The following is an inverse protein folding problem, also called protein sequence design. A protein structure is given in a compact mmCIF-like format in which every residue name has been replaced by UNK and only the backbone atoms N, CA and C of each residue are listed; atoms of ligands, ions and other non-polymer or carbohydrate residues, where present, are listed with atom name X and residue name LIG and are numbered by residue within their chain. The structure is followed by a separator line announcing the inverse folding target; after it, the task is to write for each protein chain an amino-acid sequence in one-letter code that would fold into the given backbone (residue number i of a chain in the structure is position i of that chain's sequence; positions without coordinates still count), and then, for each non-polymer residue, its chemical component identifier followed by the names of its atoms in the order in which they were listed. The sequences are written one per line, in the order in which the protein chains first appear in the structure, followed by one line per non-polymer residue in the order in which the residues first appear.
data_IF_672282146002
#
_entry.id   IF_672282146002
#
_cell.length_a   1.000
_cell.length_b   1.000
_cell.length_c   1.000
_cell.angle_alpha   90.00
_cell.angle_beta   90.00
_cell.angle_gamma   90.00
#
_symmetry.space_group_name_H-M   'P 1'
#
loop_
_entity.id
_entity.type
_entity.pdbx_description
1 polymer ?
#
# COMPACT_ATOMS: atom_id res chain seq x y z
N UNK A 1 34.31 -30.15 -19.93
CA UNK A 1 33.82 -30.39 -19.04
C UNK A 1 34.36 -28.66 -17.64
N UNK A 2 35.28 -28.53 -18.00
CA UNK A 2 34.88 -27.62 -17.26
C UNK A 2 34.34 -25.79 -17.90
N UNK A 3 33.95 -25.51 -18.96
CA UNK A 3 33.41 -24.89 -19.80
C UNK A 3 31.79 -24.59 -19.43
N UNK A 4 31.20 -26.16 -19.27
CA UNK A 4 29.87 -26.62 -19.04
C UNK A 4 29.01 -26.10 -17.79
N UNK A 5 30.46 -26.53 -16.63
CA UNK A 5 30.05 -26.23 -15.42
C UNK A 5 29.95 -24.06 -15.05
N UNK A 6 30.35 -23.59 -15.71
CA UNK A 6 30.68 -22.30 -15.73
C UNK A 6 29.09 -21.89 -16.29
N UNK A 7 28.63 -22.09 -17.22
CA UNK A 7 27.56 -22.09 -17.99
C UNK A 7 26.29 -22.21 -16.96
N UNK A 8 26.26 -23.82 -16.36
CA UNK A 8 24.93 -23.62 -15.43
C UNK A 8 25.37 -22.75 -14.07
N UNK A 9 26.11 -22.40 -13.58
CA UNK A 9 26.28 -21.32 -12.74
C UNK A 9 25.95 -20.31 -13.16
N UNK A 10 26.26 -19.54 -14.59
CA UNK A 10 25.46 -18.30 -14.40
C UNK A 10 24.31 -18.42 -14.66
N UNK A 11 23.56 -19.53 -15.47
CA UNK A 11 22.21 -19.62 -15.56
C UNK A 11 21.58 -19.71 -14.00
N UNK A 12 22.17 -20.27 -13.23
CA UNK A 12 21.28 -20.74 -11.51
C UNK A 12 21.33 -18.94 -11.21
N UNK A 13 22.86 -18.30 -11.38
CA UNK A 13 22.80 -16.62 -10.82
C UNK A 13 22.11 -16.08 -11.27
N UNK A 14 21.55 -15.62 -13.22
CA UNK A 14 20.33 -15.32 -13.41
C UNK A 14 19.33 -15.35 -13.10
N UNK A 15 18.61 -16.96 -12.41
CA UNK A 15 17.22 -16.95 -11.86
C UNK A 15 17.65 -16.34 -10.67
N UNK A 16 18.68 -15.85 -9.69
CA UNK A 16 18.33 -15.50 -8.64
C UNK A 16 18.47 -13.66 -8.23
N UNK A 17 18.93 -13.18 -9.47
CA UNK A 17 18.71 -11.86 -9.39
C UNK A 17 17.28 -11.49 -10.55
N UNK A 18 17.04 -12.70 -10.97
CA UNK A 18 15.12 -12.19 -11.13
C UNK A 18 14.45 -11.96 -9.79
N UNK A 19 14.68 -11.69 -8.70
CA UNK A 19 14.18 -11.88 -7.06
C UNK A 19 14.38 -10.86 -6.78
N UNK A 20 14.94 -9.68 -7.38
CA UNK A 20 15.41 -8.28 -7.35
C UNK A 20 14.46 -7.44 -7.76
N UNK A 21 13.17 -7.87 -8.02
CA UNK A 21 12.12 -6.96 -8.73
C UNK A 21 11.56 -6.67 -7.87
N UNK A 22 11.70 -5.29 -7.23
CA UNK A 22 10.86 -4.20 -6.85
C UNK A 22 9.52 -4.37 -8.03
N UNK A 23 8.90 -4.87 -8.17
CA UNK A 23 7.41 -3.84 -8.85
C UNK A 23 6.02 -4.59 -7.81
N UNK A 24 5.50 -4.24 -7.00
CA UNK A 24 4.53 -4.07 -6.88
C UNK A 24 3.28 -3.00 -6.73
N UNK A 25 2.64 -2.57 -7.73
CA UNK A 25 1.96 -1.94 -7.89
C UNK A 25 1.04 -3.09 -8.45
N UNK A 26 -0.03 -3.62 -6.98
CA UNK A 26 -0.97 -4.76 -7.79
C UNK A 26 -1.63 -4.98 -6.85
N UNK A 27 -3.43 -4.69 -7.00
CA UNK A 27 -4.47 -5.27 -6.93
C UNK A 27 -4.61 -5.58 -5.48
N UNK A 28 -5.57 -4.47 -5.10
CA UNK A 28 -7.26 -4.91 -4.34
C UNK A 28 -6.96 -6.74 -3.90
N UNK A 29 -7.09 -6.78 -2.50
CA UNK A 29 -7.20 -8.02 -1.85
C UNK A 29 -6.63 -8.65 -1.21
N UNK A 30 -5.45 -8.82 -1.33
CA UNK A 30 -4.44 -9.80 -0.16
C UNK A 30 -3.65 -8.89 0.36
N UNK A 31 -4.73 -9.19 1.96
CA UNK A 31 -3.53 -8.62 2.88
C UNK A 31 -2.34 -8.16 2.73
N UNK A 32 -2.32 -6.81 2.15
CA UNK A 32 -1.19 -6.12 1.76
C UNK A 32 -0.51 -5.39 2.72
N UNK A 33 0.14 -5.95 3.66
CA UNK A 33 0.93 -5.52 4.51
C UNK A 33 2.12 -4.47 4.28
N UNK A 34 1.70 -3.38 5.14
CA UNK A 34 3.01 -2.51 4.80
C UNK A 34 4.04 -2.79 5.59
N UNK A 35 5.09 -2.90 4.59
CA UNK A 35 6.61 -3.13 5.09
C UNK A 35 7.25 -1.82 5.82
N UNK A 36 7.20 -0.44 5.41
CA UNK A 36 7.72 0.74 5.94
C UNK A 36 6.55 1.82 5.76
N UNK A 37 6.67 2.76 7.02
CA UNK A 37 5.64 3.39 6.94
C UNK A 37 6.10 5.12 6.58
N UNK A 38 5.15 5.43 5.53
CA UNK A 38 5.59 6.60 5.32
C UNK A 38 5.86 7.79 6.41
N UNK A 39 6.53 8.73 6.63
CA UNK A 39 6.12 9.85 7.84
C UNK A 39 6.25 11.07 7.21
N UNK A 40 5.77 11.23 5.59
CA UNK A 40 5.42 12.00 4.66
C UNK A 40 3.86 12.63 5.32
N UNK A 41 3.95 13.97 5.57
CA UNK A 41 2.20 14.23 5.58
C UNK A 41 1.48 14.34 4.13
N UNK A 42 0.41 13.71 3.82
CA UNK A 42 -0.40 13.65 2.71
C UNK A 42 -1.29 15.14 2.88
N UNK A 43 -1.03 15.92 2.01
CA UNK A 43 -2.28 16.68 2.38
C UNK A 43 -3.60 15.94 2.12
N UNK A 44 -4.81 16.33 2.43
CA UNK A 44 -6.55 15.93 3.03
C UNK A 44 -6.86 16.21 1.23
N UNK A 45 -6.76 17.02 0.36
CA UNK A 45 -6.91 17.26 -0.44
C UNK A 45 -6.97 16.62 -1.77
N UNK A 46 -5.58 15.63 -1.45
CA UNK A 46 -5.36 14.25 -2.58
C UNK A 46 -5.90 13.30 -1.84
N UNK A 47 -6.31 12.69 -0.96
CA UNK A 47 -6.78 11.47 -0.10
C UNK A 47 -8.46 11.63 -0.66
N UNK A 48 -8.44 10.44 -1.32
CA UNK A 48 -9.50 9.90 -1.98
C UNK A 48 -10.31 8.90 -0.98
N UNK A 49 -9.44 7.88 -0.63
CA UNK A 49 -9.99 6.93 0.21
C UNK A 49 -8.78 6.40 1.24
N UNK A 50 -9.37 5.89 2.53
CA UNK A 50 -8.26 4.63 2.94
C UNK A 50 -9.32 3.41 2.94
N UNK A 51 -7.80 2.28 3.76
CA UNK A 51 -8.42 1.09 4.18
C UNK A 51 -7.10 1.03 5.65
N UNK A 52 -7.85 0.08 5.95
CA UNK A 52 -6.72 -0.36 7.07
C UNK A 52 -5.69 -1.98 6.49
N UNK A 53 -4.81 -2.13 7.12
CA UNK A 53 -4.12 -2.90 6.69
C UNK A 53 -4.96 -4.51 7.77
N UNK A 54 -4.42 -5.33 7.07
CA UNK A 54 -5.31 -6.58 7.96
C UNK A 54 -4.48 -6.99 9.25
N UNK A 55 -5.59 -7.52 10.07
CA UNK A 55 -4.75 -7.79 11.56
C UNK A 55 -3.56 -8.82 11.73
N UNK A 56 -3.58 -9.90 10.49
CA UNK A 56 -2.85 -10.49 10.56
C UNK A 56 -1.61 -10.14 10.52
N UNK A 57 -0.92 -8.58 10.22
CA UNK A 57 -0.02 -7.94 9.32
C UNK A 57 0.60 -7.69 11.09
N UNK A 58 2.03 -7.76 10.89
CA UNK A 58 3.00 -7.55 11.82
C UNK A 58 3.04 -5.97 12.50
N UNK A 59 2.69 -4.94 11.44
CA UNK A 59 2.42 -4.19 11.53
C UNK A 59 0.99 -3.12 11.35
N UNK A 60 0.30 -2.37 12.02
CA UNK A 60 -1.04 -1.64 11.61
C UNK A 60 -0.74 -0.56 11.02
N UNK A 61 -1.07 -0.67 9.71
CA UNK A 61 -1.20 0.75 9.21
C UNK A 61 -2.31 0.67 8.39
N UNK A 62 -2.53 2.41 8.38
CA UNK A 62 -3.74 2.79 7.23
C UNK A 62 -2.94 3.13 6.13
N UNK A 63 -3.87 2.60 5.43
CA UNK A 63 -3.17 2.91 3.58
C UNK A 63 -3.84 4.13 3.00
N UNK A 64 -3.29 5.20 2.51
CA UNK A 64 -4.30 6.57 2.02
C UNK A 64 -4.17 6.09 0.51
N UNK A 65 -5.09 6.28 0.03
CA UNK A 65 -5.55 6.23 -1.81
C UNK A 65 -5.59 7.57 -2.10
N UNK A 66 -4.65 8.25 -3.35
CA UNK A 66 -4.63 9.40 -3.46
C UNK A 66 -5.48 9.62 -4.38
N UNK A 67 -5.89 10.72 -5.25
CA UNK A 67 -6.15 11.27 -6.39
C UNK A 67 -5.13 10.72 -7.85
N UNK A 68 -4.03 10.39 -7.85
CA UNK A 68 -3.01 10.19 -8.65
C UNK A 68 -3.02 8.64 -8.60
N UNK A 69 -3.85 7.86 -7.72
CA UNK A 69 -3.78 6.00 -7.95
C UNK A 69 -2.73 5.63 -6.76
N UNK A 70 -1.98 6.45 -6.18
CA UNK A 70 -1.23 6.41 -5.36
C UNK A 70 -1.28 6.09 -3.80
N UNK A 71 -0.66 5.10 -3.40
CA UNK A 71 -1.05 4.27 -2.05
C UNK A 71 0.10 4.97 -1.04
N UNK A 72 -0.36 5.29 0.25
CA UNK A 72 0.27 4.78 1.40
C UNK A 72 0.45 5.01 2.30
N UNK A 73 1.34 3.88 2.92
CA UNK A 73 1.58 3.40 4.16
C UNK A 73 1.69 4.50 5.24
N UNK A 74 0.38 4.73 6.20
CA UNK A 74 0.64 6.06 7.20
C UNK A 74 0.85 4.86 8.74
N UNK A 75 1.18 5.93 9.62
CA UNK A 75 1.04 6.01 10.79
C UNK A 75 -0.19 5.89 11.44
N UNK A 76 -1.00 4.62 12.17
CA UNK A 76 -2.45 4.83 12.45
C UNK A 76 -2.27 5.34 13.78
N UNK A 77 -1.20 6.13 14.47
CA UNK A 77 -0.37 7.16 15.95
C UNK A 77 -0.68 8.50 15.43
N UNK A 78 -0.36 8.72 14.38
CA UNK A 78 0.04 9.89 14.16
C UNK A 78 -1.29 10.77 14.29
N UNK A 79 -1.72 12.02 14.77
CA UNK A 79 -2.63 12.68 14.85
C UNK A 79 -2.73 13.15 13.53
N UNK A 80 -2.35 13.58 12.68
CA UNK A 80 -3.00 13.55 11.12
C UNK A 80 -3.33 13.13 10.79
N UNK A 81 -3.10 12.06 11.00
CA UNK A 81 -3.94 10.32 10.30
C UNK A 81 -5.00 10.03 10.47
N UNK A 82 -5.47 10.54 12.36
CA UNK A 82 -6.55 10.41 12.89
C UNK A 82 -7.27 11.27 12.33
N UNK A 83 -7.07 12.69 12.01
CA UNK A 83 -7.79 13.62 11.48
C UNK A 83 -8.37 13.83 10.00
N UNK A 84 -7.20 12.85 8.85
CA UNK A 84 -7.73 12.66 7.62
C UNK A 84 -8.67 11.27 7.73
N UNK A 85 -8.58 10.76 8.25
CA UNK A 85 -9.59 9.05 8.22
C UNK A 85 -11.02 10.01 8.62
N UNK A 86 -11.21 10.84 9.50
CA UNK A 86 -12.23 11.10 10.27
C UNK A 86 -12.94 12.09 8.94
N UNK A 87 -12.14 12.98 8.45
CA UNK A 87 -12.63 13.92 7.40
C UNK A 87 -13.11 13.00 5.90
N UNK A 88 -12.30 11.97 5.59
CA UNK A 88 -12.48 10.74 4.63
C UNK A 88 -14.27 10.27 4.91
N UNK A 89 -14.13 9.83 6.33
CA UNK A 89 -15.13 8.98 6.82
C UNK A 89 -16.53 9.75 6.58
N UNK A 90 -16.30 11.08 6.73
CA UNK A 90 -18.06 12.21 7.51
C UNK A 90 -18.18 12.55 5.51
N UNK A 91 -17.41 12.29 4.61
CA UNK A 91 -17.39 12.54 3.44
C UNK A 91 -17.94 11.17 2.41
N UNK A 92 -17.88 10.12 3.26
CA UNK A 92 -18.20 8.84 2.78
C UNK A 92 -19.61 8.85 3.64
N UNK A 93 -19.98 9.14 4.51
CA UNK A 93 -21.34 8.80 5.18
C UNK A 93 -22.36 10.02 3.97
N UNK A 94 -21.80 11.40 4.27
CA UNK A 94 -22.51 12.51 3.40
C UNK A 94 -23.32 11.98 2.02
N UNK A 95 -21.89 11.32 1.56
CA UNK A 95 -22.46 10.47 0.21
C UNK A 95 -23.95 9.07 0.21
N UNK A 96 -23.01 8.63 1.11
CA UNK A 96 -24.25 7.10 1.85
C UNK A 96 -25.38 7.60 1.81
N UNK A 97 -25.57 8.63 2.49
CA UNK A 97 -26.84 8.79 3.22
C UNK A 97 -27.56 9.85 1.56
N UNK A 98 -27.17 10.76 0.90
CA UNK A 98 -27.58 11.27 -0.17
C UNK A 98 -27.48 10.16 -1.11
N UNK A 99 -26.98 8.83 -1.40
CA UNK A 99 -27.62 7.26 -2.39
C UNK A 99 -28.47 6.87 -2.08
N UNK A 100 -28.90 6.83 -0.58
CA UNK A 100 -29.97 5.93 -0.11
C UNK A 100 -31.08 7.05 0.14
N UNK A 101 -30.93 8.06 -0.41
CA UNK A 101 -32.30 9.02 -0.03
C UNK A 101 -32.74 9.24 -1.88
N UNK A 102 -32.16 9.00 -2.80
CA UNK A 102 -32.38 8.43 -4.02
C UNK A 102 -33.41 7.09 -4.65
#
# INVERSE_FOLDING_TARGET
MRSLMCLLFLVLFCSVQMTSSTPIALEAAQSTCCGELSNVKIPLKLVTSYYRTSSSCPRRAIVFQTKAGKEFCVDPESTWVKSHVDKVEKRKQSKRSYTVSI
#
